data_IF_242989865066
#
_entry.id   IF_242989865066
#
_cell.length_a   1.000
_cell.length_b   1.000
_cell.length_c   1.000
_cell.angle_alpha   90.00
_cell.angle_beta   90.00
_cell.angle_gamma   90.00
#
_symmetry.space_group_name_H-M   'P 1'
#
loop_
_entity.id
_entity.type
_entity.pdbx_description
1 polymer ?
#
# COMPACT_ATOMS: atom_id res chain seq x y z
N UNK A 1 1.95 -4.09 -21.20
CA UNK A 1 1.62 -3.41 -19.31
C UNK A 1 0.80 -3.65 -18.77
N UNK A 2 -0.41 -2.98 -19.24
CA UNK A 2 -1.69 -3.28 -18.90
C UNK A 2 -2.06 -4.87 -18.51
N UNK A 3 -2.20 -5.72 -19.25
CA UNK A 3 -2.08 -6.89 -19.33
C UNK A 3 -2.00 -7.84 -18.02
N UNK A 4 -0.30 -7.20 -18.26
CA UNK A 4 0.35 -7.95 -17.26
C UNK A 4 -0.04 -7.75 -15.73
N UNK A 5 -0.47 -6.39 -15.29
CA UNK A 5 -1.30 -5.60 -14.51
C UNK A 5 -2.31 -6.01 -13.81
N UNK A 6 -3.89 -6.73 -14.85
CA UNK A 6 -4.60 -7.33 -14.69
C UNK A 6 -4.60 -8.40 -14.29
N UNK A 7 -3.45 -9.50 -14.95
CA UNK A 7 -3.09 -10.82 -14.60
C UNK A 7 -2.61 -10.72 -12.85
N UNK A 8 -1.62 -9.87 -12.64
CA UNK A 8 -1.00 -10.09 -11.50
C UNK A 8 -1.81 -9.60 -10.20
N UNK A 9 -2.76 -8.94 -10.95
CA UNK A 9 -4.02 -7.98 -9.99
C UNK A 9 -4.88 -9.44 -9.64
N UNK A 10 -5.18 -10.15 -10.58
CA UNK A 10 -6.22 -11.26 -10.63
C UNK A 10 -5.71 -12.63 -10.13
N UNK A 11 -4.41 -12.83 -10.36
CA UNK A 11 -3.78 -14.07 -9.13
C UNK A 11 -3.34 -13.54 -7.91
N UNK A 12 -3.66 -11.96 -7.57
CA UNK A 12 -3.02 -11.95 -5.74
C UNK A 12 -4.82 -12.05 -5.60
N UNK A 13 -4.99 -11.39 -5.97
CA UNK A 13 -7.14 -11.87 -5.39
C UNK A 13 -7.12 -13.19 -5.42
N UNK A 14 -7.20 -14.00 -6.28
CA UNK A 14 -7.34 -15.61 -6.08
C UNK A 14 -6.63 -16.37 -4.80
N UNK A 15 -5.51 -15.61 -4.56
CA UNK A 15 -4.29 -16.00 -3.88
C UNK A 15 -4.83 -15.52 -2.53
N UNK A 16 -4.56 -14.66 -1.89
CA UNK A 16 -5.07 -13.47 -1.05
C UNK A 16 -6.06 -12.72 -1.15
N UNK A 17 -7.29 -12.91 -1.13
CA UNK A 17 -8.73 -12.47 -1.00
C UNK A 17 -8.82 -11.10 0.12
N UNK A 18 -9.09 -11.56 1.26
CA UNK A 18 -9.00 -11.48 2.38
C UNK A 18 -8.09 -10.53 3.15
N UNK A 19 -6.76 -10.64 2.67
CA UNK A 19 -5.55 -9.77 2.86
C UNK A 19 -5.93 -8.63 1.69
N UNK A 20 -6.12 -8.60 0.66
CA UNK A 20 -5.82 -7.40 -0.13
C UNK A 20 -7.33 -6.99 -0.06
N UNK A 21 -8.05 -7.61 0.16
CA UNK A 21 -9.54 -6.67 0.69
C UNK A 21 -9.69 -5.03 1.94
N UNK A 22 -8.89 -6.00 3.14
CA UNK A 22 -8.49 -5.81 4.34
C UNK A 22 -6.85 -4.27 4.11
N UNK A 23 -5.98 -4.43 3.05
CA UNK A 23 -5.11 -3.51 3.03
C UNK A 23 -5.76 -2.75 1.93
N UNK A 24 -6.72 -2.87 0.98
CA UNK A 24 -7.71 -1.45 0.78
C UNK A 24 -8.21 -0.89 1.59
N UNK A 25 -9.20 -1.72 2.20
CA UNK A 25 -9.67 -0.77 3.54
C UNK A 25 -8.75 0.07 4.40
N UNK A 26 -7.70 -0.42 4.94
CA UNK A 26 -6.75 0.43 5.62
C UNK A 26 -5.53 1.58 4.70
N UNK A 27 -5.84 1.48 3.27
CA UNK A 27 -5.44 2.33 2.52
C UNK A 27 -6.67 3.64 2.49
N UNK A 28 -7.75 3.49 2.60
CA UNK A 28 -9.00 3.95 2.76
C UNK A 28 -8.84 4.94 3.94
N UNK A 29 -8.59 4.05 5.06
CA UNK A 29 -8.80 4.66 6.17
C UNK A 29 -7.72 5.64 6.16
N UNK A 30 -6.78 4.94 6.00
CA UNK A 30 -5.18 6.56 6.29
C UNK A 30 -5.56 7.57 5.39
N UNK A 31 -6.14 7.53 4.00
CA UNK A 31 -6.51 8.44 3.22
C UNK A 31 -7.56 9.57 4.35
N UNK A 32 -8.50 9.00 4.89
CA UNK A 32 -9.40 9.73 5.93
C UNK A 32 -8.60 10.48 7.09
N UNK A 33 -7.73 9.39 7.67
CA UNK A 33 -7.07 10.17 9.03
C UNK A 33 -6.47 11.06 9.20
N UNK A 34 -5.72 11.28 7.03
CA UNK A 34 -4.48 11.97 7.05
C UNK A 34 -5.63 13.52 7.04
N UNK A 35 -6.87 13.37 6.18
CA UNK A 35 -7.50 14.48 6.09
C UNK A 35 -8.24 15.26 7.38
N UNK A 36 -8.43 14.30 8.20
CA UNK A 36 -8.18 14.54 9.67
C UNK A 36 -7.94 15.10 10.50
N UNK A 37 -6.26 14.72 10.36
CA UNK A 37 -5.47 15.08 11.04
C UNK A 37 -5.33 17.09 10.43
N UNK A 38 -5.59 17.14 9.02
CA UNK A 38 -5.04 18.24 8.61
C UNK A 38 -5.79 19.19 9.04
N UNK A 39 -7.59 18.96 9.15
CA UNK A 39 -8.57 19.21 9.92
C UNK A 39 -7.86 20.00 11.12
N UNK A 40 -7.85 19.12 11.58
CA UNK A 40 -7.77 19.02 13.40
C UNK A 40 -6.22 20.09 13.67
N UNK A 41 -5.44 20.16 12.95
CA UNK A 41 -4.16 20.96 13.29
C UNK A 41 -4.10 22.49 12.91
N UNK A 42 -5.44 22.73 12.08
CA UNK A 42 -5.97 23.97 11.38
C UNK A 42 -7.07 24.50 12.20
N UNK A 43 -7.93 23.74 13.24
CA UNK A 43 -8.38 24.39 14.14
C UNK A 43 -7.90 24.52 15.43
N UNK A 44 -6.49 23.54 15.97
CA UNK A 44 -5.83 23.69 16.80
C UNK A 44 -5.25 25.19 16.54
N UNK A 45 -4.70 25.61 15.56
CA UNK A 45 -3.77 26.56 15.75
C UNK A 45 -4.93 27.79 15.44
N UNK A 46 -5.93 28.02 15.18
CA UNK A 46 -6.74 28.79 15.18
C UNK A 46 -7.41 29.11 16.92
N UNK A 47 -7.43 27.78 17.87
CA UNK A 47 -7.38 28.21 19.22
C UNK A 47 -6.43 28.67 19.86
N UNK A 48 -5.26 28.42 19.54
CA UNK A 48 -3.98 29.14 20.04
C UNK A 48 -3.45 30.11 19.41
N UNK A 49 -4.02 31.04 18.60
CA UNK A 49 -4.03 32.16 18.31
C UNK A 49 -5.37 33.32 19.36
N UNK A 50 -5.92 32.50 19.14
CA UNK A 50 -7.23 32.81 19.89
C UNK A 50 -6.86 32.76 21.73
N UNK A 51 -5.73 32.63 21.78
CA UNK A 51 -5.21 32.43 23.62
C UNK A 51 -6.21 31.53 24.44
N UNK A 52 -7.05 30.62 23.75
CA UNK A 52 -7.42 29.28 24.71
C UNK A 52 -7.17 28.23 24.98
N UNK A 53 -6.17 28.09 26.03
CA UNK A 53 -5.58 27.29 25.90
C UNK A 53 -5.59 26.01 26.39
N UNK A 54 -7.52 26.22 27.14
CA UNK A 54 -7.71 24.65 27.52
C UNK A 54 -8.21 23.49 26.39
N UNK A 55 -9.03 24.51 25.14
CA UNK A 55 -9.65 24.20 24.39
C UNK A 55 -8.34 23.84 23.41
N UNK A 56 -7.40 24.25 23.43
CA UNK A 56 -6.13 23.99 22.59
C UNK A 56 -5.39 22.66 23.22
N UNK A 57 -5.48 22.14 24.33
CA UNK A 57 -4.21 21.36 25.05
C UNK A 57 -5.65 19.74 24.56
N UNK A 58 -7.04 20.04 24.47
CA UNK A 58 -7.67 19.12 24.51
C UNK A 58 -7.78 18.73 22.69
N UNK A 59 -7.85 19.51 21.80
CA UNK A 59 -7.34 18.99 20.82
C UNK A 59 -5.89 18.86 20.19
N UNK A 60 -5.03 18.87 20.70
CA UNK A 60 -3.48 17.96 20.99
C UNK A 60 -3.67 16.79 21.47
N UNK A 61 -4.60 16.48 22.40
CA UNK A 61 -5.10 15.23 23.04
C UNK A 61 -5.86 14.35 21.59
N UNK A 62 -6.16 15.37 20.80
CA UNK A 62 -7.23 14.23 19.86
C UNK A 62 -6.38 14.16 18.75
N UNK A 63 -5.73 15.20 18.37
CA UNK A 63 -4.70 15.15 16.99
C UNK A 63 -3.40 14.32 17.51
N UNK A 64 -2.84 13.51 18.96
CA UNK A 64 -1.89 12.50 19.05
C UNK A 64 -3.03 11.10 19.39
N UNK A 65 -4.09 11.15 19.62
CA UNK A 65 -5.20 9.87 19.04
C UNK A 65 -5.41 9.50 18.09
N UNK A 66 -5.58 10.63 17.02
CA UNK A 66 -5.69 10.52 15.64
C UNK A 66 -4.69 10.21 14.92
N UNK A 67 -3.16 10.34 15.65
CA UNK A 67 -1.65 10.05 15.08
C UNK A 67 -1.52 8.30 15.16
N UNK A 68 -2.12 8.24 16.19
CA UNK A 68 -1.88 6.42 17.06
C UNK A 68 -2.88 6.09 16.09
N UNK A 69 -3.71 6.02 15.88
CA UNK A 69 -4.85 5.09 14.96
C UNK A 69 -4.18 5.07 13.64
N UNK A 70 -3.70 6.32 12.72
CA UNK A 70 -2.93 6.63 11.61
C UNK A 70 -1.60 5.37 11.93
N UNK A 71 -0.67 5.36 12.74
CA UNK A 71 0.63 4.36 13.05
C UNK A 71 -0.09 2.43 13.15
N UNK A 72 -1.45 2.69 13.66
CA UNK A 72 -1.71 1.32 13.88
C UNK A 72 -2.44 0.73 12.67
N UNK A 73 -3.47 1.54 11.98
CA UNK A 73 -3.79 1.17 10.20
C UNK A 73 -2.37 1.10 9.57
N UNK A 74 -1.58 2.07 9.64
CA UNK A 74 -0.51 1.56 8.82
C UNK A 74 0.86 0.75 9.30
N UNK A 75 0.52 -0.02 10.91
CA UNK A 75 1.17 -1.48 10.76
C UNK A 75 0.58 -2.60 10.79
N UNK A 76 -0.89 -2.54 10.25
CA UNK A 76 -1.86 -3.27 9.73
C UNK A 76 -1.48 -3.81 8.22
N UNK A 77 -1.40 -2.45 7.72
CA UNK A 77 -1.78 -2.58 6.34
C UNK A 77 -0.06 -3.24 6.10
N UNK A 78 1.23 -2.62 6.65
CA UNK A 78 2.11 -3.60 6.16
C UNK A 78 2.54 -5.19 6.84
N UNK A 79 1.48 -5.44 7.76
CA UNK A 79 1.10 -6.82 7.89
C UNK A 79 0.40 -7.69 6.91
N UNK A 80 -0.38 -6.88 6.25
CA UNK A 80 -1.41 -7.85 5.01
C UNK A 80 -0.45 -7.58 3.53
N UNK A 81 0.48 -6.36 3.44
CA UNK A 81 1.26 -6.43 2.55
C UNK A 81 2.43 -7.63 2.77
N UNK A 82 2.80 -7.88 3.43
CA UNK A 82 4.06 -9.10 3.96
C UNK A 82 3.20 -10.70 3.54
N UNK A 83 2.42 -11.02 4.61
CA UNK A 83 1.08 -12.06 4.20
C UNK A 83 0.70 -12.01 3.01
N UNK A 84 0.70 -10.96 1.91
CA UNK A 84 0.40 -10.93 0.45
C UNK A 84 1.44 -12.07 -0.46
N UNK A 85 2.75 -10.73 -0.08
CA UNK A 85 3.55 -10.99 -0.50
C UNK A 85 4.27 -12.87 -0.10
N UNK A 86 4.30 -13.11 0.84
CA UNK A 86 4.79 -14.73 1.48
C UNK A 86 3.65 -15.37 1.06
N UNK A 87 2.50 -15.47 1.02
CA UNK A 87 1.41 -16.12 0.22
C UNK A 87 1.29 -16.35 -1.64
N UNK A 88 2.27 -15.17 -2.25
CA UNK A 88 2.05 -15.50 -3.62
C UNK A 88 3.55 -15.72 -3.82
N UNK A 89 4.60 -15.18 -3.10
CA UNK A 89 5.77 -15.85 -3.51
C UNK A 89 5.59 -17.72 -3.24
N UNK A 90 5.31 -18.12 -2.33
CA UNK A 90 4.99 -19.74 -2.13
C UNK A 90 4.62 -20.22 -3.09
N UNK A 91 3.20 -19.83 -3.40
CA UNK A 91 2.21 -20.64 -4.60
C UNK A 91 3.26 -20.36 -5.90
N UNK A 92 3.53 -19.32 -6.26
CA UNK A 92 4.03 -19.29 -7.34
C UNK A 92 5.81 -19.77 -7.45
N UNK A 93 6.53 -20.11 -6.34
CA UNK A 93 7.49 -21.43 -6.07
C UNK A 93 7.09 -22.39 -6.24
N UNK A 94 5.89 -23.10 -6.00
CA UNK A 94 5.55 -24.17 -5.89
C UNK A 94 5.16 -24.56 -7.60
N UNK A 95 4.24 -23.68 -8.06
CA UNK A 95 3.84 -23.70 -9.58
C UNK A 95 5.42 -23.27 -10.29
N UNK A 96 6.46 -22.93 -10.27
CA UNK A 96 7.72 -22.72 -10.54
C UNK A 96 8.51 -24.04 -10.60
N UNK A 97 7.95 -24.93 -9.55
CA UNK A 97 8.37 -25.78 -9.19
C UNK A 97 8.45 -27.37 -9.70
N UNK A 98 6.54 -27.06 -9.80
CA UNK A 98 6.24 -28.14 -10.70
C UNK A 98 6.41 -28.08 -12.13
N UNK A 99 6.18 -26.98 -12.84
CA UNK A 99 6.82 -26.52 -14.35
C UNK A 99 8.03 -26.98 -14.54
N UNK A 100 8.99 -26.47 -13.73
CA UNK A 100 10.30 -26.79 -14.04
C UNK A 100 10.79 -28.40 -13.98
N UNK A 101 10.01 -29.48 -12.83
CA UNK A 101 9.80 -30.62 -12.28
C UNK A 101 9.31 -31.54 -14.24
N UNK A 102 8.75 -31.06 -15.06
CA UNK A 102 7.89 -31.19 -16.25
C UNK A 102 9.21 -31.75 -17.68
N UNK A 103 9.76 -30.83 -17.29
CA UNK A 103 10.72 -30.00 -18.02
C UNK A 103 11.59 -31.58 -18.72
N UNK A 104 12.25 -32.26 -19.67
CA UNK A 104 13.01 -32.69 -20.39
C UNK A 104 14.33 -32.56 -19.71
N UNK A 105 15.07 -33.57 -20.06
CA UNK A 105 16.54 -33.07 -19.53
C UNK A 105 17.36 -32.77 -20.64
N UNK A 106 17.03 -32.30 -22.06
CA UNK A 106 17.47 -31.98 -23.22
C UNK A 106 16.74 -30.55 -23.08
N UNK A 107 15.56 -30.29 -22.24
CA UNK A 107 15.08 -28.61 -22.05
C UNK A 107 15.45 -27.92 -21.25
N UNK A 108 16.25 -28.88 -20.33
CA UNK A 108 16.82 -27.95 -19.25
C UNK A 108 18.60 -27.89 -19.45
N UNK A 109 19.08 -28.39 -20.50
CA UNK A 109 20.40 -28.23 -20.91
C UNK A 109 19.79 -27.01 -22.02
N UNK A 110 18.80 -26.27 -22.72
CA UNK A 110 19.12 -25.28 -23.26
C UNK A 110 19.06 -23.74 -22.59
N UNK A 111 20.00 -23.03 -22.99
CA UNK A 111 20.54 -21.86 -22.40
C UNK A 111 19.25 -20.93 -22.02
N UNK A 112 18.20 -20.93 -22.96
CA UNK A 112 17.55 -19.83 -23.08
C UNK A 112 16.19 -20.41 -22.33
N UNK A 113 15.71 -22.00 -22.45
CA UNK A 113 14.78 -22.41 -20.96
C UNK A 113 15.38 -21.86 -19.41
N UNK A 114 16.72 -22.61 -19.33
CA UNK A 114 17.36 -22.44 -17.91
C UNK A 114 17.51 -20.58 -17.56
N UNK A 115 17.89 -19.76 -18.07
CA UNK A 115 17.97 -18.25 -18.00
C UNK A 115 16.38 -17.82 -17.91
N UNK A 116 15.37 -18.19 -18.82
CA UNK A 116 14.02 -17.94 -17.85
C UNK A 116 13.20 -18.66 -16.92
N UNK A 117 13.97 -20.05 -16.10
CA UNK A 117 13.87 -20.16 -15.12
C UNK A 117 13.93 -19.46 -13.98
N UNK A 118 15.75 -19.26 -13.90
CA UNK A 118 16.31 -18.22 -13.25
C UNK A 118 15.88 -17.18 -12.72
N UNK A 119 15.32 -16.17 -14.08
CA UNK A 119 14.79 -14.91 -14.26
C UNK A 119 13.67 -14.49 -13.42
N UNK A 120 12.81 -16.20 -13.41
CA UNK A 120 11.64 -16.79 -12.81
C UNK A 120 11.36 -16.78 -10.92
N UNK A 121 12.50 -17.31 -11.05
CA UNK A 121 13.18 -17.76 -9.41
C UNK A 121 13.66 -16.56 -9.00
N UNK A 122 14.47 -15.54 -9.64
CA UNK A 122 14.91 -14.24 -9.17
C UNK A 122 13.93 -13.70 -9.10
N UNK A 123 12.74 -13.27 -9.71
CA UNK A 123 11.37 -12.40 -9.51
C UNK A 123 10.47 -12.69 -8.27
N UNK A 124 10.12 -14.77 -7.87
CA UNK A 124 9.74 -14.82 -6.82
C UNK A 124 10.44 -14.73 -6.08
N UNK A 125 11.73 -14.90 -5.54
CA UNK A 125 12.60 -14.99 -4.17
C UNK A 125 12.95 -13.44 -4.24
N UNK A 126 12.93 -12.61 -4.66
CA UNK A 126 12.95 -11.04 -4.69
C UNK A 126 11.63 -9.97 -4.32
N UNK A 127 10.30 -10.90 -4.70
CA UNK A 127 9.24 -10.41 -4.29
C UNK A 127 8.54 -9.13 -5.42
N UNK A 128 8.97 -9.17 -6.45
CA UNK A 128 8.94 -7.96 -7.53
C UNK A 128 7.77 -8.22 -8.28
N UNK A 129 6.80 -9.65 -8.08
CA UNK A 129 5.49 -9.82 -8.81
C UNK A 129 4.30 -9.01 -7.58
N UNK A 130 5.21 -9.21 -6.79
CA UNK A 130 3.89 -8.47 -5.56
C UNK A 130 4.35 -7.15 -5.67
N UNK A 131 5.51 -6.42 -5.47
CA UNK A 131 5.28 -5.20 -5.60
C UNK A 131 5.33 -4.16 -7.00
N UNK A 132 5.10 -4.87 -7.94
CA UNK A 132 4.84 -4.21 -8.80
C UNK A 132 2.80 -4.10 -8.64
N UNK A 133 2.35 -4.85 -8.18
CA UNK A 133 0.92 -4.78 -8.16
C UNK A 133 0.51 -4.17 -7.05
N UNK A 134 1.65 -4.20 -5.69
CA UNK A 134 1.09 -3.06 -4.68
C UNK A 134 1.65 -1.87 -4.97
N UNK A 135 2.67 -1.33 -5.70
CA UNK A 135 2.64 0.04 -6.12
C UNK A 135 1.78 0.30 -6.66
N UNK A 136 1.10 0.64 -7.67
CA UNK A 136 -0.10 0.88 -8.19
C UNK A 136 -0.99 1.07 -7.19
N UNK A 137 -1.70 0.36 -6.16
CA UNK A 137 -2.27 0.80 -4.97
C UNK A 137 -1.53 2.03 -4.40
N UNK A 138 -0.67 2.09 -4.01
CA UNK A 138 0.59 2.84 -3.34
C UNK A 138 0.38 3.83 -4.10
N UNK A 139 0.23 4.12 -5.16
CA UNK A 139 0.39 5.58 -6.14
C UNK A 139 -1.14 6.13 -5.85
N UNK A 140 -2.22 5.14 -6.09
CA UNK A 140 -3.37 5.59 -5.48
C UNK A 140 -4.03 5.70 -4.26
N UNK A 141 -3.15 5.22 -3.13
CA UNK A 141 -3.24 5.83 -2.07
C UNK A 141 -2.96 7.65 -1.88
N UNK A 142 -1.45 7.40 -2.12
CA UNK A 142 -0.60 8.85 -2.47
C UNK A 142 -1.11 9.93 -3.16
N UNK A 143 -2.15 9.64 -4.17
CA UNK A 143 -2.83 10.52 -4.64
C UNK A 143 -4.27 10.78 -4.06
N UNK A 144 -4.68 9.98 -3.52
CA UNK A 144 -5.96 10.47 -3.23
C UNK A 144 -5.42 11.05 -1.55
N UNK A 145 -4.23 11.07 -0.77
CA UNK A 145 -4.23 11.72 0.24
C UNK A 145 -3.21 13.15 0.04
N UNK A 146 -2.95 13.66 -1.29
CA UNK A 146 -2.17 14.68 -1.44
C UNK A 146 -3.55 15.35 -2.35
N UNK A 147 -4.41 14.51 -2.70
CA UNK A 147 -5.77 15.47 -3.02
C UNK A 147 -6.47 15.63 -2.51
N UNK A 148 -6.57 14.92 -0.91
CA UNK A 148 -7.97 15.65 0.26
C UNK A 148 -6.77 16.40 0.94
N UNK A 149 -5.69 16.34 0.89
CA UNK A 149 -4.92 17.30 1.70
C UNK A 149 -4.85 18.54 1.27
N UNK A 150 -4.43 18.68 -0.17
CA UNK A 150 -4.96 19.81 -1.17
C UNK A 150 -6.54 21.08 -1.09
N UNK A 151 -7.52 19.63 -1.36
CA UNK A 151 -8.74 19.98 -0.83
C UNK A 151 -8.93 20.86 0.43
N UNK A 152 -8.56 20.18 1.78
CA UNK A 152 -8.48 21.15 2.80
C UNK A 152 -8.01 22.67 2.92
N UNK A 153 -6.64 22.71 1.75
CA UNK A 153 -5.97 23.59 2.28
C UNK A 153 -6.39 24.81 1.55
N UNK A 154 -6.71 24.45 0.21
CA UNK A 154 -7.77 25.58 -0.63
C UNK A 154 -9.06 26.20 0.04
N UNK A 155 -9.39 24.84 0.84
CA UNK A 155 -10.96 26.00 1.59
C UNK A 155 -9.91 26.96 2.73
N UNK A 156 -9.44 26.61 3.43
CA UNK A 156 -8.56 27.57 4.41
C UNK A 156 -7.70 28.64 4.01
N UNK A 157 -6.86 28.17 2.97
CA UNK A 157 -6.44 29.38 2.11
C UNK A 157 -6.05 29.17 1.00
N UNK A 158 -7.13 29.96 -0.26
CA UNK A 158 -7.00 29.64 -1.65
C UNK A 158 -5.23 29.75 -1.93
N UNK A 159 -4.09 31.25 -0.97
CA UNK A 159 -3.00 31.39 -1.82
C UNK A 159 -2.11 30.01 -1.20
N UNK A 160 -2.36 29.34 -0.51
CA UNK A 160 -1.63 28.25 -0.35
C UNK A 160 -1.85 26.88 -1.00
N UNK A 161 -2.60 26.86 -1.78
CA UNK A 161 -3.05 25.72 -2.74
C UNK A 161 -2.62 26.41 -4.33
N UNK A 162 -2.13 26.93 -4.45
CA UNK A 162 -1.00 27.66 -5.94
C UNK A 162 -0.23 27.54 -5.75
#
# INVERSE_FOLDING_TARGET
>A
MRDLLFRSLKDIRRIAPRSLIMQVICMMLQSVLVAVNTWLVSVFLNHVYTKDLKTSMIYLGVIWGVFVASEVSNSVFYACMVKIDSKVGMQLGIELGEKGGRLSLIQYEDVEINNRLKRAQDCIEHGRFSDLSLSVFNILAEVLKVGSTLFILARFSPLLAL
#
